data_IF_110197548783
#
_entry.id   IF_110197548783
#
_cell.length_a   1.000
_cell.length_b   1.000
_cell.length_c   1.000
_cell.angle_alpha   90.00
_cell.angle_beta   90.00
_cell.angle_gamma   90.00
#
_symmetry.space_group_name_H-M   'P 1'
#
loop_
_entity.id
_entity.type
_entity.pdbx_description
1 polymer ?
#
# COMPACT_ATOMS: atom_id res chain seq x y z
N UNK A 1 -6.88 -7.23 0.08
CA UNK A 1 -7.49 -8.20 1.79
C UNK A 1 -7.27 -9.23 2.23
N UNK A 2 -7.60 -10.16 0.64
CA UNK A 2 -7.53 -11.88 1.20
C UNK A 2 -6.30 -12.42 0.59
N UNK A 3 -5.30 -11.50 -0.31
CA UNK A 3 -3.83 -11.92 -0.41
C UNK A 3 -3.06 -11.65 0.43
N UNK A 4 -3.18 -10.56 1.54
CA UNK A 4 -2.61 -10.32 2.35
C UNK A 4 -2.68 -11.44 4.01
N UNK A 5 -3.97 -12.25 4.01
CA UNK A 5 -3.94 -13.49 4.82
C UNK A 5 -3.18 -14.57 4.04
N UNK A 6 -3.24 -14.82 2.97
CA UNK A 6 -2.42 -15.67 1.90
C UNK A 6 -0.97 -15.34 2.08
N UNK A 7 -0.20 -14.60 2.08
CA UNK A 7 1.08 -13.92 2.54
C UNK A 7 1.09 -14.66 3.71
N UNK A 8 0.06 -14.18 5.07
CA UNK A 8 0.25 -14.14 6.03
C UNK A 8 0.63 -16.24 6.59
N UNK A 9 0.17 -16.74 5.67
CA UNK A 9 0.08 -18.33 5.78
C UNK A 9 1.18 -19.02 5.29
N UNK A 10 1.49 -18.68 4.02
CA UNK A 10 2.43 -18.83 3.42
C UNK A 10 3.91 -18.29 4.77
N UNK A 11 4.27 -17.53 4.86
CA UNK A 11 5.16 -16.88 5.93
C UNK A 11 5.11 -17.71 6.89
N UNK A 12 3.92 -17.97 7.72
CA UNK A 12 3.84 -19.02 8.81
C UNK A 12 4.33 -20.10 8.96
N UNK A 13 3.98 -21.09 7.34
CA UNK A 13 4.49 -22.40 7.05
C UNK A 13 5.79 -21.99 6.99
N UNK A 14 6.31 -21.40 6.04
CA UNK A 14 8.04 -21.17 5.74
C UNK A 14 8.85 -20.47 6.51
N UNK A 15 8.63 -19.55 7.65
CA UNK A 15 9.47 -18.86 8.51
C UNK A 15 8.93 -18.83 10.00
N UNK A 16 7.82 -19.40 10.08
CA UNK A 16 6.90 -19.52 11.78
C UNK A 16 6.66 -18.02 11.73
N UNK A 17 6.45 -17.86 13.57
CA UNK A 17 6.18 -17.01 14.10
C UNK A 17 6.67 -15.61 14.37
N UNK A 18 8.17 -16.05 14.22
CA UNK A 18 8.69 -14.64 13.34
C UNK A 18 8.33 -13.82 12.48
N UNK A 19 8.65 -14.40 11.09
CA UNK A 19 8.12 -13.66 10.13
C UNK A 19 6.77 -13.40 10.28
N UNK A 20 5.57 -13.85 10.83
CA UNK A 20 4.62 -13.27 11.13
C UNK A 20 4.58 -12.32 11.48
N UNK A 21 5.13 -11.73 12.77
CA UNK A 21 5.72 -10.98 14.21
C UNK A 21 6.22 -9.71 12.78
N UNK A 22 7.05 -10.01 12.32
CA UNK A 22 8.20 -8.86 11.42
C UNK A 22 6.97 -8.70 10.29
N UNK A 23 5.81 -8.77 9.83
CA UNK A 23 5.68 -8.11 9.05
C UNK A 23 4.15 -7.56 9.56
N UNK A 24 4.16 -8.25 10.79
CA UNK A 24 2.98 -6.53 11.63
C UNK A 24 3.46 -5.52 12.36
N UNK A 25 5.03 -5.74 12.81
CA UNK A 25 5.75 -5.06 12.94
C UNK A 25 6.24 -4.08 11.64
N UNK A 26 6.32 -3.94 10.79
CA UNK A 26 6.34 -3.22 9.42
C UNK A 26 5.05 -2.88 9.36
N UNK A 27 4.04 -2.84 9.20
CA UNK A 27 2.71 -2.52 8.70
C UNK A 27 2.23 -1.42 9.23
N UNK A 28 2.60 -0.45 10.03
CA UNK A 28 2.68 0.98 9.44
C UNK A 28 3.44 1.80 8.85
N UNK A 29 4.54 1.04 8.54
CA UNK A 29 5.32 1.74 7.31
C UNK A 29 4.56 1.89 5.75
N UNK A 30 3.58 0.63 6.07
CA UNK A 30 2.96 0.47 4.34
C UNK A 30 1.79 1.39 4.63
N UNK A 31 1.16 1.18 5.71
CA UNK A 31 0.38 2.12 6.11
C UNK A 31 0.30 3.56 5.64
N UNK A 32 1.35 3.99 6.32
CA UNK A 32 2.24 5.71 6.17
C UNK A 32 2.30 5.72 4.99
N UNK A 33 2.80 5.37 3.89
CA UNK A 33 2.70 5.27 2.63
C UNK A 33 1.32 5.38 1.82
N UNK A 34 0.50 4.12 1.67
CA UNK A 34 -1.11 4.23 1.66
C UNK A 34 -1.63 5.40 2.37
N UNK A 35 -1.50 5.86 3.57
CA UNK A 35 -2.20 7.28 3.45
C UNK A 35 -1.73 8.41 2.14
N UNK A 36 -0.41 8.53 2.47
CA UNK A 36 0.13 9.56 1.36
C UNK A 36 -0.62 9.38 -0.36
N UNK A 37 -0.64 8.08 -0.33
CA UNK A 37 -1.00 7.50 -1.37
C UNK A 37 -2.54 7.91 -2.10
N UNK A 38 -3.18 7.98 -0.86
CA UNK A 38 -4.71 7.80 -0.82
C UNK A 38 -4.79 9.34 -1.21
N UNK A 39 -4.50 10.43 -0.12
CA UNK A 39 -4.35 11.76 -0.87
C UNK A 39 -3.99 12.24 -1.62
N UNK A 40 -3.30 11.90 -2.66
CA UNK A 40 -3.27 11.77 -3.73
C UNK A 40 -4.45 11.61 -4.95
N UNK A 41 -4.17 10.64 -5.03
CA UNK A 41 -5.27 9.29 -5.76
C UNK A 41 -6.68 9.96 -5.40
N UNK A 42 -7.05 10.11 -4.37
CA UNK A 42 -8.68 10.61 -3.71
C UNK A 42 -8.86 12.21 -4.37
N UNK A 43 -7.68 13.03 -4.34
CA UNK A 43 -7.85 14.14 -4.64
C UNK A 43 -7.79 14.50 -6.27
N UNK A 44 -6.81 13.65 -6.69
CA UNK A 44 -6.75 13.66 -7.94
C UNK A 44 -7.86 12.78 -8.60
N UNK A 45 -8.49 12.28 -8.51
CA UNK A 45 -10.14 11.33 -8.88
C UNK A 45 -10.83 12.34 -8.74
N UNK A 46 -11.21 12.67 -7.29
CA UNK A 46 -12.48 13.60 -7.39
C UNK A 46 -12.23 15.48 -7.78
N UNK A 47 -11.21 15.78 -8.31
CA UNK A 47 -11.06 17.03 -9.37
C UNK A 47 -11.12 16.58 -10.36
N UNK A 48 -10.40 15.27 -11.30
CA UNK A 48 -10.32 14.79 -12.51
C UNK A 48 -12.18 14.67 -12.53
N UNK A 49 -13.49 14.19 -11.71
CA UNK A 49 -14.38 13.87 -12.16
C UNK A 49 -14.92 15.14 -12.07
N UNK A 50 -14.71 16.34 -11.59
CA UNK A 50 -15.81 17.55 -11.75
C UNK A 50 -15.08 17.88 -13.30
N UNK A 51 -13.76 18.19 -12.92
CA UNK A 51 -13.31 18.39 -14.58
C UNK A 51 -14.01 17.63 -15.99
N UNK A 52 -13.87 16.44 -15.87
CA UNK A 52 -14.75 15.58 -16.46
C UNK A 52 -16.17 16.00 -16.84
N UNK A 53 -17.04 16.01 -15.93
CA UNK A 53 -18.29 16.53 -16.01
C UNK A 53 -18.68 17.97 -16.52
N UNK A 54 -17.27 18.84 -16.64
CA UNK A 54 -17.70 20.09 -16.98
C UNK A 54 -17.00 20.08 -17.93
N UNK A 55 -16.82 19.13 -18.99
CA UNK A 55 -16.18 18.64 -19.82
C UNK A 55 -15.37 19.30 -20.47
N UNK A 56 -14.39 19.78 -19.65
CA UNK A 56 -13.04 19.98 -19.51
C UNK A 56 -12.01 18.76 -19.96
N UNK A 57 -11.81 18.63 -21.07
CA UNK A 57 -11.49 17.41 -21.13
C UNK A 57 -9.73 17.49 -20.95
N UNK A 58 -9.03 18.60 -21.28
CA UNK A 58 -7.79 19.30 -21.19
C UNK A 58 -7.25 19.31 -19.79
N UNK A 59 -7.92 19.98 -18.84
CA UNK A 59 -8.05 20.70 -17.68
C UNK A 59 -8.15 18.75 -16.47
N UNK A 60 -8.73 18.06 -17.32
CA UNK A 60 -8.91 16.91 -16.78
C UNK A 60 -7.70 15.66 -16.93
N UNK A 61 -7.19 15.97 -18.39
CA UNK A 61 -5.88 15.11 -18.93
C UNK A 61 -4.82 15.97 -18.08
N UNK A 62 -4.75 17.15 -17.55
CA UNK A 62 -3.57 17.83 -17.11
C UNK A 62 -3.66 17.35 -15.80
N UNK A 63 -4.78 17.51 -14.57
CA UNK A 63 -5.16 16.26 -13.17
C UNK A 63 -4.56 15.06 -13.49
N UNK A 64 -4.91 14.24 -14.33
CA UNK A 64 -4.15 13.01 -14.35
C UNK A 64 -2.48 12.74 -14.13
N UNK A 65 -2.15 13.72 -15.20
CA UNK A 65 -0.53 13.92 -15.84
C UNK A 65 0.11 14.44 -14.39
N UNK A 66 -0.65 15.29 -13.51
CA UNK A 66 -0.12 15.96 -12.47
C UNK A 66 -0.09 14.75 -11.11
N UNK A 67 -1.27 14.08 -10.89
CA UNK A 67 -1.57 13.10 -9.85
C UNK A 67 -0.36 12.32 -10.37
N UNK A 68 -0.14 11.68 -11.39
CA UNK A 68 0.51 10.33 -11.51
C UNK A 68 1.76 10.92 -11.36
N UNK A 69 2.94 11.91 -11.94
CA UNK A 69 3.84 12.73 -11.91
C UNK A 69 3.92 12.73 -10.21
N UNK A 70 3.36 13.19 -9.12
CA UNK A 70 3.07 13.70 -7.72
C UNK A 70 3.41 12.31 -7.21
N UNK A 71 2.20 11.18 -7.68
CA UNK A 71 2.16 9.99 -7.14
C UNK A 71 3.53 9.37 -7.19
N UNK A 72 4.32 9.50 -7.87
CA UNK A 72 6.47 9.15 -8.12
C UNK A 72 6.95 9.86 -7.55
N UNK A 73 7.13 11.00 -7.11
CA UNK A 73 7.76 11.73 -6.41
C UNK A 73 7.32 11.55 -5.22
N UNK A 74 6.05 11.43 -4.68
CA UNK A 74 6.22 11.08 -3.26
C UNK A 74 6.29 9.60 -2.94
N UNK A 75 6.08 8.99 -3.90
CA UNK A 75 6.24 7.51 -3.35
C UNK A 75 7.96 7.50 -3.25
N UNK A 76 8.91 8.14 -4.19
CA UNK A 76 10.29 8.23 -4.33
C UNK A 76 10.61 8.62 -2.64
N UNK A 77 9.81 9.72 -2.39
CA UNK A 77 10.20 10.72 -1.29
C UNK A 77 9.87 9.34 0.06
N UNK A 78 9.17 9.44 -0.23
CA UNK A 78 8.35 7.92 1.08
C UNK A 78 9.55 6.84 0.91
N UNK A 79 9.71 6.42 -0.18
CA UNK A 79 10.58 5.02 0.09
C UNK A 79 12.30 5.73 0.74
N UNK A 80 12.87 6.90 -0.04
CA UNK A 80 14.17 6.94 0.43
C UNK A 80 14.21 7.67 1.67
N UNK A 81 13.35 8.28 2.17
CA UNK A 81 12.93 8.55 4.04
C UNK A 81 12.66 7.67 4.96
N UNK A 82 12.24 6.87 4.30
CA UNK A 82 11.72 5.38 4.97
C UNK A 82 13.00 4.25 5.08
N UNK A 83 13.63 4.23 4.33
CA UNK A 83 15.23 3.76 4.22
C UNK A 83 15.47 4.06 5.30
N UNK A 84 15.85 5.57 4.95
CA UNK A 84 17.18 6.35 5.83
C UNK A 84 16.30 5.94 7.34
N UNK A 85 15.16 6.10 8.05
CA UNK A 85 14.53 6.37 9.05
C UNK A 85 14.09 4.73 9.43
N UNK A 86 14.72 3.48 8.70
CA UNK A 86 13.83 2.65 8.90
C UNK A 86 14.15 2.06 10.37
N UNK A 87 15.46 1.94 10.86
CA UNK A 87 16.00 1.35 12.33
C UNK A 87 14.97 2.58 13.17
N UNK A 88 14.57 4.04 13.30
CA UNK A 88 14.42 4.75 14.09
C UNK A 88 12.32 4.43 14.19
N UNK A 89 11.81 4.44 13.10
CA UNK A 89 10.47 3.95 13.11
C UNK A 89 10.17 2.09 12.93
N UNK A 90 11.02 1.52 12.76
CA UNK A 90 10.52 0.24 13.37
C UNK A 90 10.62 0.32 15.01
N UNK A 91 11.75 0.74 15.49
CA UNK A 91 11.75 0.89 16.86
C UNK A 91 10.56 1.42 17.71
N UNK A 92 9.83 2.66 16.96
CA UNK A 92 8.81 3.23 16.95
C UNK A 92 7.23 2.40 16.98
N UNK A 93 7.16 1.50 16.61
CA UNK A 93 6.82 0.67 16.32
C UNK A 93 6.36 -0.90 17.07
N UNK A 94 7.59 -0.90 18.09
CA UNK A 94 7.98 -1.68 18.72
C UNK A 94 8.59 -2.92 18.49
N UNK A 95 9.88 -2.45 17.67
CA UNK A 95 10.86 -3.27 17.30
C UNK A 95 11.71 -3.57 18.42
N UNK A 96 12.22 -2.43 19.70
CA UNK A 96 13.12 -2.50 20.88
C UNK A 96 13.15 -3.73 21.40
N UNK A 97 11.73 -4.48 21.88
CA UNK A 97 11.41 -5.32 22.73
C UNK A 97 10.47 -6.48 21.92
N UNK A 98 10.77 -6.64 20.61
CA UNK A 98 10.76 -8.09 20.15
C UNK A 98 12.14 -9.10 19.81
N UNK A 99 12.00 -10.41 19.43
CA UNK A 99 12.91 -10.94 19.71
C UNK A 99 14.13 -10.24 18.30
N UNK A 100 15.47 -10.31 18.63
CA UNK A 100 16.44 -10.41 17.32
C UNK A 100 16.15 -10.81 16.29
N UNK A 101 15.81 -11.82 15.79
CA UNK A 101 14.84 -13.04 14.51
C UNK A 101 13.89 -11.63 14.27
N UNK A 102 13.30 -11.21 14.86
CA UNK A 102 12.02 -11.06 14.33
C UNK A 102 12.19 -9.34 13.78
N UNK A 103 13.16 -8.86 14.44
CA UNK A 103 13.60 -7.47 13.87
C UNK A 103 14.49 -7.51 12.58
N UNK A 104 15.57 -8.40 12.56
CA UNK A 104 15.91 -8.38 11.24
C UNK A 104 15.15 -8.80 10.35
N UNK A 105 13.83 -9.93 10.40
CA UNK A 105 13.20 -9.87 9.62
C UNK A 105 12.09 -9.18 8.77
N UNK A 106 11.74 -7.86 10.19
CA UNK A 106 11.39 -6.96 9.87
C UNK A 106 11.80 -6.10 8.93
N UNK A 107 12.97 -5.77 9.23
CA UNK A 107 13.84 -4.98 8.39
C UNK A 107 14.42 -5.22 6.86
N UNK A 108 14.32 -6.54 6.66
CA UNK A 108 14.63 -7.17 5.46
C UNK A 108 13.59 -6.95 4.93
N UNK A 109 12.37 -7.51 5.19
CA UNK A 109 11.20 -7.06 4.59
C UNK A 109 11.03 -5.79 4.37
N UNK A 110 11.06 -5.14 5.04
CA UNK A 110 10.57 -3.68 5.14
C UNK A 110 11.64 -2.82 3.59
N UNK A 111 12.43 -3.02 3.70
CA UNK A 111 13.44 -2.66 2.88
C UNK A 111 13.10 -2.91 1.74
N UNK A 112 12.85 -4.45 1.40
CA UNK A 112 12.34 -4.86 0.14
C UNK A 112 10.93 -4.11 -0.10
N UNK A 113 9.85 -4.51 0.45
CA UNK A 113 8.79 -3.68 -0.13
C UNK A 113 8.09 -2.43 0.01
N UNK A 114 9.79 -1.40 0.55
CA UNK A 114 9.86 -0.18 0.38
C UNK A 114 10.02 0.64 -1.39
N UNK A 115 10.46 -0.69 -1.95
CA UNK A 115 10.82 -0.34 -3.50
C UNK A 115 9.14 -0.42 -4.43
N UNK A 116 8.40 -1.08 -3.65
CA UNK A 116 7.44 -1.05 -3.89
C UNK A 116 6.53 0.20 -4.41
N UNK A 117 6.88 1.00 -3.19
CA UNK A 117 5.61 2.18 -3.22
C UNK A 117 5.31 3.04 -3.82
N UNK A 118 6.35 3.50 -5.00
CA UNK A 118 6.62 4.12 -6.03
C UNK A 118 5.15 3.52 -6.64
N UNK A 119 5.39 2.64 -7.20
CA UNK A 119 4.64 1.62 -8.17
C UNK A 119 3.18 1.66 -7.50
N UNK A 120 3.23 1.09 -6.07
CA UNK A 120 1.57 1.33 -5.70
C UNK A 120 1.29 2.63 -5.46
N UNK A 121 2.19 3.68 -5.16
CA UNK A 121 1.55 5.33 -5.33
C UNK A 121 0.69 5.58 -6.60
N UNK A 122 1.42 5.38 -7.95
CA UNK A 122 0.67 5.61 -9.46
C UNK A 122 -0.21 4.14 -9.39
N UNK A 123 -0.10 3.43 -8.98
CA UNK A 123 -1.33 2.05 -9.23
C UNK A 123 -2.75 2.59 -8.94
N UNK A 124 -2.31 3.27 -7.43
CA UNK A 124 -3.59 3.75 -6.58
C UNK A 124 -4.59 5.04 -7.71
N UNK A 125 -3.69 5.56 -7.70
CA UNK A 125 -3.78 7.30 -8.60
C UNK A 125 -4.72 6.97 -10.45
N UNK A 126 -3.81 6.04 -10.75
CA UNK A 126 -4.49 5.57 -12.12
C UNK A 126 -6.04 4.63 -11.90
N UNK A 127 -6.05 3.81 -11.28
CA UNK A 127 -6.81 3.00 -10.95
C UNK A 127 -8.32 3.52 -10.76
N UNK A 128 -7.70 4.78 -9.98
CA UNK A 128 -9.30 5.24 -9.10
C UNK A 128 -9.38 6.23 -10.24
N UNK A 129 -8.81 6.67 -11.48
CA UNK A 129 -9.12 7.58 -12.49
C UNK A 129 -9.96 6.44 -13.73
N UNK A 130 -9.40 5.34 -13.40
CA UNK A 130 -10.24 4.41 -14.71
C UNK A 130 -11.66 3.89 -13.80
N UNK A 131 -11.55 3.86 -13.01
CA UNK A 131 -13.11 3.77 -12.13
C UNK A 131 -13.66 4.93 -12.23
N UNK A 132 -13.33 6.06 -12.02
CA UNK A 132 -13.92 7.11 -12.70
C UNK A 132 -14.68 7.43 -14.11
N UNK A 133 -13.60 7.37 -14.76
CA UNK A 133 -14.02 6.65 -16.46
C UNK A 133 -15.41 5.66 -16.76
N UNK A 134 -15.61 5.29 -15.51
CA UNK A 134 -17.02 4.38 -15.92
C UNK A 134 -16.29 2.93 -16.21
N UNK A 135 -14.87 2.36 -16.25
CA UNK A 135 -14.36 1.25 -16.00
C UNK A 135 -14.19 0.48 -14.68
N UNK A 136 -14.84 0.42 -14.10
CA UNK A 136 -14.29 -0.23 -12.50
C UNK A 136 -14.25 -1.52 -13.15
N UNK A 137 -14.32 -2.25 -13.85
CA UNK A 137 -14.42 -3.75 -14.14
C UNK A 137 -12.90 -3.82 -14.86
N UNK A 138 -12.48 -3.11 -15.27
CA UNK A 138 -10.73 -3.23 -15.62
C UNK A 138 -9.78 -2.88 -14.49
N UNK A 139 -10.06 -1.95 -13.69
CA UNK A 139 -9.20 -1.44 -12.34
C UNK A 139 -9.53 -2.79 -11.43
N UNK A 140 -10.79 -3.53 -11.41
CA UNK A 140 -10.72 -4.80 -10.64
C UNK A 140 -9.84 -6.14 -11.51
N UNK A 141 -9.80 -6.06 -12.40
CA UNK A 141 -9.36 -7.26 -13.13
C UNK A 141 -7.81 -6.96 -12.67
N UNK A 142 -7.54 -5.35 -13.12
CA UNK A 142 -5.78 -5.32 -12.58
C UNK A 142 -5.22 -5.23 -11.50
N UNK A 143 -6.13 -5.21 -10.59
CA UNK A 143 -5.97 -5.22 -8.77
C UNK A 143 -6.18 -7.33 -8.49
N UNK A 144 -6.95 -7.58 -8.83
CA UNK A 144 -6.97 -9.26 -9.11
C UNK A 144 -6.00 -9.98 -10.13
N UNK A 145 -5.46 -9.79 -10.80
CA UNK A 145 -4.46 -9.96 -11.41
C UNK A 145 -2.55 -9.81 -10.83
N UNK A 146 -2.82 -9.13 -9.62
CA UNK A 146 -1.44 -8.38 -9.24
C UNK A 146 -1.49 -9.11 -8.02
N UNK A 147 -2.61 -9.62 -7.73
CA UNK A 147 -3.11 -10.25 -6.09
C UNK A 147 -2.67 -11.88 -6.43
N UNK A 148 -3.16 -12.20 -7.42
CA UNK A 148 -3.19 -13.85 -7.98
C UNK A 148 -2.00 -14.35 -8.02
N UNK A 149 -0.87 -13.22 -8.99
CA UNK A 149 0.52 -13.35 -9.36
C UNK A 149 1.26 -13.16 -7.76
N UNK A 150 1.08 -12.14 -7.18
CA UNK A 150 1.91 -12.56 -5.70
C UNK A 150 1.57 -13.64 -4.71
N UNK A 151 0.00 -14.24 -4.90
CA UNK A 151 -0.45 -15.78 -4.16
C UNK A 151 0.70 -16.92 -4.81
N UNK A 152 0.34 -16.81 -6.12
CA UNK A 152 1.46 -17.53 -6.73
C UNK A 152 3.03 -17.70 -6.40
N UNK A 153 3.77 -16.48 -6.66
CA UNK A 153 4.48 -16.44 -6.06
C UNK A 153 5.23 -16.48 -4.87
N UNK A 154 4.28 -16.45 -3.69
CA UNK A 154 4.55 -16.58 -2.61
C UNK A 154 4.81 -17.88 -2.11
N UNK A 155 4.00 -18.67 -2.79
CA UNK A 155 3.93 -20.21 -2.78
C UNK A 155 5.56 -20.77 -3.58
N UNK A 156 5.65 -20.36 -4.39
CA UNK A 156 6.81 -20.56 -4.71
C UNK A 156 8.15 -20.01 -4.36
N UNK A 157 8.40 -19.19 -4.01
CA UNK A 157 9.31 -18.27 -3.64
C UNK A 157 9.74 -18.61 -2.10
N UNK A 158 8.48 -18.70 -1.43
CA UNK A 158 8.53 -18.85 0.11
C UNK A 158 8.85 -20.95 0.26
N UNK A 159 7.92 -21.16 -0.17
CA UNK A 159 7.69 -22.92 0.51
C UNK A 159 8.53 -23.48 -1.20
N UNK A 160 8.68 -23.33 -2.05
CA UNK A 160 9.65 -23.70 -3.21
C UNK A 160 11.06 -23.30 -3.13
N UNK A 161 11.49 -22.19 -2.93
CA UNK A 161 12.80 -21.83 -2.80
C UNK A 161 13.27 -21.82 -1.44
N UNK A 162 12.79 -21.57 -0.69
CA UNK A 162 13.11 -21.37 0.94
C UNK A 162 13.45 -19.59 1.17
N UNK A 163 12.95 -18.99 0.36
CA UNK A 163 13.50 -17.37 0.59
C UNK A 163 12.99 -16.78 1.61
N UNK A 164 12.13 -16.92 2.48
CA UNK A 164 11.07 -17.12 3.95
C UNK A 164 10.58 -15.76 3.32
N UNK A 165 10.99 -14.43 4.64
CA UNK A 165 10.42 -13.38 4.51
C UNK A 165 10.43 -12.51 2.63
N UNK A 166 11.92 -12.70 2.85
CA UNK A 166 12.44 -11.96 1.47
C UNK A 166 11.65 -12.20 0.37
N UNK A 167 11.58 -13.74 0.12
CA UNK A 167 10.53 -14.19 -1.12
C UNK A 167 8.69 -13.61 -1.28
N UNK A 168 8.65 -14.05 -0.01
CA UNK A 168 7.08 -13.10 0.01
C UNK A 168 7.10 -10.98 -0.40
N UNK A 169 8.15 -10.74 0.32
CA UNK A 169 8.84 -9.24 0.04
C UNK A 169 8.67 -9.04 -1.93
N UNK A 170 9.44 -10.14 -2.24
CA UNK A 170 10.07 -9.79 -3.59
C UNK A 170 8.43 -10.32 -4.39
N UNK A 171 7.89 -10.80 -3.75
CA UNK A 171 6.52 -11.41 -4.79
C UNK A 171 5.09 -10.33 -4.33
N UNK A 172 5.10 -9.63 -3.69
CA UNK A 172 4.29 -8.70 -3.37
C UNK A 172 4.94 -7.73 -4.34
N UNK A 173 6.36 -7.05 -4.13
CA UNK A 173 6.38 -6.26 -5.49
C UNK A 173 6.21 -6.44 -6.67
N UNK A 174 6.15 -7.64 -7.12
CA UNK A 174 6.50 -8.21 -8.17
C UNK A 174 4.60 -8.33 -8.48
N UNK A 175 3.67 -8.51 -7.86
CA UNK A 175 2.32 -8.35 -7.67
C UNK A 175 1.93 -6.72 -8.33
N UNK A 176 2.26 -6.51 -7.39
CA UNK A 176 2.15 -4.80 -7.14
C UNK A 176 3.12 -4.02 -8.56
N UNK A 177 3.94 -4.35 -9.55
CA UNK A 177 4.64 -3.75 -10.55
C UNK A 177 3.38 -4.38 -11.38
N UNK A 178 3.28 -5.48 -11.77
CA UNK A 178 2.22 -6.17 -12.47
C UNK A 178 0.82 -5.19 -12.70
N UNK A 179 0.46 -4.81 -11.27
CA UNK A 179 -1.08 -3.86 -10.87
C UNK A 179 -0.24 -2.50 -11.84
N UNK A 180 0.43 -2.00 -11.52
CA UNK A 180 0.91 -0.88 -11.87
C UNK A 180 1.08 -0.66 -13.59
N UNK A 181 1.87 -2.10 -14.19
CA UNK A 181 1.90 -2.04 -15.68
C UNK A 181 0.16 -2.11 -16.25
N UNK A 182 -0.08 -3.13 -16.03
CA UNK A 182 -1.67 -2.61 -16.61
C UNK A 182 -2.30 -1.73 -16.40
N UNK A 183 -2.15 -0.44 -15.05
CA UNK A 183 -3.03 0.45 -14.89
C UNK A 183 -2.41 1.19 -16.04
N UNK A 184 -1.33 1.14 -16.61
CA UNK A 184 -0.72 2.16 -17.23
C UNK A 184 -0.97 1.90 -18.38
N UNK A 185 -1.23 0.69 -18.66
CA UNK A 185 -0.82 0.56 -20.01
C UNK A 185 -2.77 0.60 -20.67
N UNK A 186 -3.34 0.76 -19.63
CA UNK A 186 -4.90 1.68 -20.17
C UNK A 186 -4.81 2.75 -20.10
N UNK A 187 -3.89 3.76 -19.92
CA UNK A 187 -4.26 5.21 -19.65
C UNK A 187 -4.46 5.48 -21.62
N UNK A 188 -3.72 5.14 -22.41
CA UNK A 188 -3.64 5.88 -24.04
C UNK A 188 -5.63 5.13 -24.29
N UNK A 189 -6.42 4.14 -23.37
CA UNK A 189 -7.58 3.85 -23.71
C UNK A 189 -8.75 4.61 -23.21
N UNK A 190 -8.32 5.70 -22.48
CA UNK A 190 -9.24 6.66 -21.60
C UNK A 190 -9.89 7.72 -22.97
N UNK A 191 -11.43 7.36 -22.71
CA UNK A 191 -11.83 8.45 -23.75
C UNK A 191 -11.91 9.77 -23.56
N UNK A 192 -12.04 10.33 -24.51
CA UNK A 192 -11.82 12.30 -24.58
C UNK A 192 -10.37 12.45 -24.16
N UNK A 193 -9.76 11.26 -23.57
CA UNK A 193 -8.06 12.00 -22.84
C UNK A 193 -7.51 11.86 -23.74
N UNK A 194 -6.19 12.95 -23.85
CA UNK A 194 -4.97 12.52 -25.08
C UNK A 194 -4.09 12.74 -24.16
N UNK A 195 -3.43 11.72 -24.17
CA UNK A 195 -2.19 12.12 -22.77
C UNK A 195 -1.38 13.12 -23.49
N UNK A 196 -0.47 14.30 -23.02
CA UNK A 196 0.80 15.17 -23.93
C UNK A 196 1.63 14.79 -22.75
N UNK A 197 2.97 15.00 -22.97
CA UNK A 197 4.11 15.03 -21.72
C UNK A 197 3.68 16.58 -21.01
N UNK A 198 3.10 17.09 -21.27
CA UNK A 198 2.77 18.70 -21.16
C UNK A 198 2.01 18.37 -19.63
N UNK A 199 1.62 17.80 -20.03
CA UNK A 199 0.26 17.66 -18.91
C UNK A 199 1.87 16.21 -17.88
N UNK A 200 2.72 15.81 -17.62
CA UNK A 200 3.16 15.44 -16.65
C UNK A 200 4.06 16.82 -15.51
N UNK A 201 4.28 17.70 -16.64
CA UNK A 201 4.36 18.90 -15.79
C UNK A 201 3.50 19.22 -14.38
N UNK A 202 4.14 19.58 -13.23
CA UNK A 202 3.85 19.94 -12.33
C UNK A 202 3.17 21.55 -12.62
N UNK A 203 2.23 21.36 -12.31
CA UNK A 203 1.19 23.01 -12.12
C UNK A 203 0.80 23.21 -10.59
N UNK A 204 1.28 24.61 -10.40
CA UNK A 204 1.23 24.85 -8.75
C UNK A 204 -0.64 24.73 -8.84
N UNK A 205 -1.35 25.59 -9.48
CA UNK A 205 -2.86 25.40 -9.33
C UNK A 205 -3.36 24.40 -9.86
N UNK A 206 -3.07 23.51 -10.39
CA UNK A 206 -4.21 21.93 -10.30
C UNK A 206 -3.56 21.42 -8.82
N UNK A 207 -2.67 21.69 -8.90
CA UNK A 207 -2.20 21.06 -7.53
C UNK A 207 -2.69 21.35 -6.35
N UNK A 208 -2.66 22.69 -6.34
CA UNK A 208 -3.54 23.57 -5.16
C UNK A 208 -4.81 22.96 -4.91
N UNK A 209 -5.65 22.85 -6.37
CA UNK A 209 -6.90 22.72 -6.68
C UNK A 209 -7.67 20.79 -5.98
N UNK A 210 -6.41 20.00 -6.01
CA UNK A 210 -6.64 18.85 -6.07
C UNK A 210 -6.38 18.16 -4.29
N UNK A 211 -5.61 18.50 -4.17
CA UNK A 211 -5.02 18.06 -2.92
C UNK A 211 -5.06 18.44 -1.67
N UNK A 212 -6.50 19.54 -1.46
CA UNK A 212 -6.70 19.56 -0.38
C UNK A 212 -8.58 18.77 -0.91
N UNK A 213 -8.95 17.93 -1.57
CA UNK A 213 -10.20 16.96 -1.35
C UNK A 213 -9.39 15.87 -1.32
N UNK A 214 -7.97 15.44 -1.00
CA UNK A 214 -7.51 14.00 -0.60
C UNK A 214 -7.55 14.19 0.95
N UNK A 215 -7.38 15.36 1.69
CA UNK A 215 -6.95 15.51 2.86
C UNK A 215 -8.02 14.80 3.78
N UNK A 216 -9.43 14.45 3.15
CA UNK A 216 -9.86 13.78 4.41
C UNK A 216 -9.69 11.95 4.31
N UNK A 217 -9.48 11.21 3.38
CA UNK A 217 -8.99 10.03 3.08
C UNK A 217 -7.59 10.07 3.97
N UNK A 218 -6.58 10.98 3.55
CA UNK A 218 -5.47 10.56 4.63
C UNK A 218 -5.43 10.72 5.88
N UNK A 219 -6.00 11.58 6.73
CA UNK A 219 -6.46 11.41 8.10
C UNK A 219 -7.26 10.44 8.33
N UNK A 220 -8.50 9.95 7.75
CA UNK A 220 -8.98 8.22 8.01
C UNK A 220 -7.90 7.43 8.05
N UNK A 221 -6.85 7.27 6.91
CA UNK A 221 -6.25 6.11 7.00
C UNK A 221 -4.81 6.61 8.05
N UNK A 222 -4.21 7.66 7.83
CA UNK A 222 -3.08 8.18 9.21
C UNK A 222 -3.73 8.25 10.26
N UNK A 223 -4.96 7.82 11.16
CA UNK A 223 -5.60 7.63 11.91
C UNK A 223 -5.40 6.58 12.66
N UNK A 224 -6.04 5.67 11.56
CA UNK A 224 -5.80 3.66 11.33
C UNK A 224 -4.58 3.46 11.82
N UNK A 225 -3.30 4.60 11.26
CA UNK A 225 -2.33 3.99 11.51
C UNK A 225 -1.71 4.18 13.28
N UNK A 226 -2.07 5.54 13.52
CA UNK A 226 -1.59 5.56 15.07
C UNK A 226 -2.50 4.43 15.58
N UNK A 227 -3.67 4.00 15.45
CA UNK A 227 -4.48 2.95 16.35
C UNK A 227 -3.14 1.79 16.02
N UNK A 228 -2.55 1.72 15.04
CA UNK A 228 -2.09 0.21 14.75
C UNK A 228 -0.91 0.39 15.56
N UNK A 229 0.10 1.02 15.50
CA UNK A 229 1.15 1.51 16.19
C UNK A 229 1.02 2.00 18.18
N UNK A 230 0.02 2.77 18.43
CA UNK A 230 -0.66 2.53 19.70
C UNK A 230 -0.80 1.05 19.99
N UNK A 231 -1.26 0.20 19.55
CA UNK A 231 -1.72 -1.44 19.90
C UNK A 231 -0.68 -2.51 19.74
N UNK A 232 0.29 -1.86 18.84
CA UNK A 232 1.37 -2.59 18.74
C UNK A 232 2.58 -2.56 20.05
N UNK A 233 2.20 -1.62 20.52
CA UNK A 233 3.76 -0.98 21.51
C UNK A 233 2.89 -1.86 22.73
N UNK A 234 1.42 -1.08 23.05
CA UNK A 234 0.52 -2.47 23.98
C UNK A 234 0.74 -3.40 23.94
N UNK A 235 0.84 -4.05 22.75
CA UNK A 235 0.90 -5.38 22.73
C UNK A 235 2.40 -6.07 23.21
N UNK A 236 3.01 -5.28 22.63
CA UNK A 236 4.51 -6.15 23.14
C UNK A 236 4.61 -5.60 24.38
N UNK A 237 4.59 -4.52 25.33
CA UNK A 237 4.50 -4.16 26.32
C UNK A 237 4.00 -4.87 27.32
N UNK A 238 2.95 -4.97 27.52
CA UNK A 238 1.96 -6.36 27.58
C UNK A 238 2.30 -7.83 27.37
N UNK A 239 2.74 -7.86 26.33
CA UNK A 239 3.44 -9.04 25.68
C UNK A 239 4.64 -9.58 26.57
N UNK A 240 5.57 -9.10 27.18
CA UNK A 240 6.81 -8.81 27.90
C UNK A 240 6.45 -9.15 29.27
N UNK A 241 5.40 -8.84 29.80
CA UNK A 241 4.71 -9.09 31.59
C UNK A 241 4.41 -10.82 31.14
N UNK A 242 3.66 -11.68 30.02
CA UNK A 242 2.84 -12.57 29.58
C UNK A 242 3.61 -13.71 29.73
N UNK A 243 3.38 -15.03 30.18
CA UNK A 243 4.24 -16.07 29.59
C UNK A 243 4.62 -16.48 28.04
N UNK A 244 3.68 -15.97 27.44
CA UNK A 244 3.98 -15.76 25.64
C UNK A 244 4.56 -14.92 25.46
N UNK A 245 5.43 -13.74 26.03
CA UNK A 245 6.32 -13.10 25.46
C UNK A 245 6.13 -11.88 24.43
N UNK A 246 6.30 -11.46 23.83
CA UNK A 246 6.10 -10.10 22.81
C UNK A 246 5.81 -10.16 21.51
N UNK A 247 6.49 -11.81 21.49
CA UNK A 247 6.52 -11.73 19.64
C UNK A 247 4.81 -12.67 19.58
N UNK A 248 4.71 -13.71 20.15
CA UNK A 248 3.06 -14.15 20.16
C UNK A 248 1.78 -13.42 19.92
N UNK A 249 1.72 -12.55 20.95
CA UNK A 249 0.64 -11.83 20.74
C UNK A 249 0.38 -10.30 19.94
N UNK A 250 2.09 -10.22 19.13
CA UNK A 250 1.94 -9.28 18.11
C UNK A 250 1.90 -10.20 16.73
N UNK A 251 2.20 -11.44 16.52
CA UNK A 251 2.02 -12.21 15.61
C UNK A 251 -0.14 -12.71 15.72
N UNK A 252 -1.05 -12.87 16.47
CA UNK A 252 -1.84 -13.07 16.96
C UNK A 252 -2.50 -11.61 16.23
N UNK A 253 -2.44 -10.41 17.04
CA UNK A 253 -3.22 -9.26 16.55
C UNK A 253 -3.23 -9.57 15.02
N UNK A 254 -1.76 -9.45 14.74
CA UNK A 254 -1.79 -9.19 12.77
C UNK A 254 -3.02 -9.95 12.01
N UNK A 255 -2.59 -10.94 12.97
CA UNK A 255 -4.00 -12.16 12.28
C UNK A 255 -5.07 -11.74 12.15
N UNK A 256 -5.72 -11.16 13.30
CA UNK A 256 -6.98 -10.24 13.86
C UNK A 256 -6.86 -9.11 12.85
N UNK A 257 -6.14 -7.89 12.69
CA UNK A 257 -6.09 -7.00 12.10
C UNK A 257 -6.42 -7.67 10.48
N UNK A 258 -5.69 -8.62 9.78
CA UNK A 258 -6.53 -9.33 8.42
C UNK A 258 -7.55 -9.32 8.23
N UNK A 259 -7.92 -10.19 9.06
CA UNK A 259 -9.48 -10.64 9.07
C UNK A 259 -10.00 -9.93 9.45
N UNK A 260 -9.63 -8.55 10.30
CA UNK A 260 -10.91 -7.16 10.26
C UNK A 260 -10.80 -6.25 9.13
N UNK A 261 -9.85 -6.67 8.08
CA UNK A 261 -9.79 -5.82 6.91
C UNK A 261 -10.67 -6.28 5.92
N UNK A 262 -10.64 -7.88 5.91
CA UNK A 262 -11.90 -8.33 5.05
C UNK A 262 -12.60 -8.08 5.50
N UNK A 263 -13.43 -7.80 6.56
CA UNK A 263 -14.97 -7.54 6.83
C UNK A 263 -14.89 -6.12 6.39
N UNK A 264 -14.25 -5.33 6.72
CA UNK A 264 -14.16 -3.76 6.34
C UNK A 264 -13.91 -3.46 4.42
N UNK A 265 -13.30 -4.75 4.18
CA UNK A 265 -13.19 -4.66 2.88
C UNK A 265 -14.68 -4.56 1.80
N UNK A 266 -15.64 -5.65 2.31
CA UNK A 266 -16.85 -6.25 2.21
C UNK A 266 -17.69 -5.10 2.04
N UNK A 267 -17.43 -4.76 3.43
CA UNK A 267 -18.67 -3.17 3.86
C UNK A 267 -18.22 -1.89 3.07
N UNK A 268 -16.78 -1.71 2.58
CA UNK A 268 -16.63 -0.71 1.68
C UNK A 268 -17.31 -0.82 0.15
N UNK A 269 -17.09 -2.03 0.03
CA UNK A 269 -17.40 -2.66 -1.75
C UNK A 269 -18.71 -2.37 -2.14
N UNK A 270 -19.75 -2.93 -0.21
CA UNK A 270 -21.26 -2.74 -0.36
C UNK A 270 -21.87 -1.04 -0.55
N UNK A 271 -21.01 -0.43 0.17
CA UNK A 271 -21.50 1.18 0.13
C UNK A 271 -21.14 1.89 -1.11
N UNK A 272 -20.47 1.37 -2.22
CA UNK A 272 -19.90 2.12 -2.74
C UNK A 272 -20.85 1.91 -4.09
#
# INVERSE_FOLDING_TARGET
>A
SIYNIVDQIFIGQGVGMYGNAATNLTFPLVTIAMAIGTLIADGCVAYFSLKLGQKNYDEAARTMGNGITISLLAGLFITISMELLLTPVLNLCGGTKVAEETFRYATEYARITLIGIPFVCISMTVNSIIRAQGNPRYAMISNISGCLLNVVLDAWFVLGLGWGVAGAAWATIIGQILNFVLAVVYIPRLKGIKFKREYAIIRKNTLFSFLPLGISSFFTQFGSTIVVICVNNLTVKYGLESVYGPDIPLAAFGIVMKVNSIIVSVMVGLGI
#
